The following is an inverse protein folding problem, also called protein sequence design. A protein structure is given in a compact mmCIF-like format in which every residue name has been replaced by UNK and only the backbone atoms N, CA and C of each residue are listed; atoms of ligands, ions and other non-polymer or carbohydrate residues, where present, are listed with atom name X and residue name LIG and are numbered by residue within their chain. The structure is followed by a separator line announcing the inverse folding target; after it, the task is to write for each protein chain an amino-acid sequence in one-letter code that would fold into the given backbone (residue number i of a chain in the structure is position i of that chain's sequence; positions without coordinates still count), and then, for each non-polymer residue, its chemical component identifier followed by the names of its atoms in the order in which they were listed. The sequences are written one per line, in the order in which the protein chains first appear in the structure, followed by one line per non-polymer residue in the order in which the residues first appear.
data_IF_459230418225
#
_entry.id   IF_459230418225
#
_cell.length_a   1.000
_cell.length_b   1.000
_cell.length_c   1.000
_cell.angle_alpha   90.00
_cell.angle_beta   90.00
_cell.angle_gamma   90.00
#
_symmetry.space_group_name_H-M   'P 1'
#
loop_
_entity.id
_entity.type
_entity.pdbx_description
1 polymer ?
#
# COMPACT_ATOMS: atom_id res chain seq x y z
N UNK A 1 -6.12 0.99 -7.49
CA UNK A 1 -6.25 1.10 -9.35
C UNK A 1 -7.74 0.40 -9.20
N UNK A 2 -8.21 -0.83 -8.78
CA UNK A 2 -9.52 -1.54 -8.80
C UNK A 2 -10.43 -1.06 -8.58
N UNK A 3 -11.82 -0.96 -8.69
CA UNK A 3 -13.18 -1.32 -8.18
C UNK A 3 -13.07 0.53 -7.59
N UNK A 4 -12.68 1.55 -8.40
CA UNK A 4 -13.03 2.90 -7.46
C UNK A 4 -14.68 3.47 -7.76
N UNK A 5 -15.46 2.63 -8.11
CA UNK A 5 -16.46 3.13 -7.99
C UNK A 5 -17.20 2.73 -6.61
N UNK A 6 -17.01 1.84 -6.30
CA UNK A 6 -17.31 1.86 -4.79
C UNK A 6 -16.27 3.05 -3.56
N UNK A 7 -15.34 2.66 -3.98
CA UNK A 7 -14.88 4.09 -2.96
C UNK A 7 -14.98 5.08 -3.69
N UNK A 8 -15.36 5.72 -4.30
CA UNK A 8 -16.34 7.02 -4.82
C UNK A 8 -17.62 7.07 -4.15
N UNK A 9 -18.37 6.22 -4.01
CA UNK A 9 -19.36 5.87 -3.18
C UNK A 9 -19.60 5.68 -2.07
N UNK A 10 -18.67 5.59 -1.55
CA UNK A 10 -18.31 5.87 -0.21
C UNK A 10 -17.30 6.63 0.29
N UNK A 11 -16.58 7.85 -0.52
CA UNK A 11 -16.07 8.91 -0.02
C UNK A 11 -14.92 8.32 0.62
N UNK A 12 -14.21 7.34 0.32
CA UNK A 12 -13.26 6.87 1.03
C UNK A 12 -11.77 7.66 0.81
N UNK A 13 -11.07 7.65 1.81
CA UNK A 13 -9.81 8.75 2.05
C UNK A 13 -9.56 8.26 1.12
N UNK A 14 -8.67 9.18 0.10
CA UNK A 14 -7.88 9.07 -1.04
C UNK A 14 -6.33 9.05 -0.32
N UNK A 15 -5.25 9.04 -1.32
CA UNK A 15 -4.25 8.74 -1.20
C UNK A 15 -4.09 8.28 0.46
N UNK A 16 -2.58 8.10 0.69
CA UNK A 16 -1.72 7.25 1.76
C UNK A 16 -2.21 7.77 3.36
N UNK A 17 -2.29 8.87 3.69
CA UNK A 17 -2.80 9.62 4.36
C UNK A 17 -4.13 10.01 4.93
N UNK A 18 -5.07 9.74 3.59
CA UNK A 18 -6.28 9.92 3.38
C UNK A 18 -6.77 11.71 3.49
N UNK A 19 -5.66 12.11 3.17
CA UNK A 19 -5.34 13.92 2.83
C UNK A 19 -6.64 14.34 2.10
N UNK A 20 -7.53 13.45 1.47
CA UNK A 20 -8.80 13.94 -0.13
C UNK A 20 -9.38 13.23 0.46
N UNK A 21 -11.29 13.26 0.59
CA UNK A 21 -11.93 12.91 0.50
C UNK A 21 -13.02 12.90 -1.52
N UNK A 22 -12.47 13.54 -2.04
CA UNK A 22 -13.10 13.53 -3.31
C UNK A 22 -12.53 13.12 -4.16
N UNK A 23 -12.63 11.46 -4.84
CA UNK A 23 -12.04 10.89 -5.87
C UNK A 23 -11.64 11.99 -7.34
N UNK A 24 -12.34 12.81 -7.51
CA UNK A 24 -12.07 13.93 -9.04
C UNK A 24 -11.07 14.45 -8.98
N UNK A 25 -11.24 15.48 -7.36
CA UNK A 25 -9.94 16.33 -7.15
C UNK A 25 -8.65 15.64 -6.72
N UNK A 26 -8.96 14.52 -6.27
CA UNK A 26 -7.32 13.33 -6.25
C UNK A 26 -6.95 13.15 -7.40
N UNK A 27 -8.14 12.43 -8.67
CA UNK A 27 -7.26 12.54 -10.33
C UNK A 27 -7.22 13.85 -10.68
N UNK A 28 -7.39 14.65 -10.28
CA UNK A 28 -6.48 16.67 -11.01
C UNK A 28 -5.51 16.61 -10.69
N UNK A 29 -5.33 16.12 -9.14
CA UNK A 29 -4.42 16.76 -8.28
C UNK A 29 -3.17 15.63 -8.80
N UNK A 30 -3.52 14.44 -9.12
CA UNK A 30 -2.67 13.55 -9.49
C UNK A 30 -1.85 13.96 -10.89
N UNK A 31 -2.75 14.35 -12.06
CA UNK A 31 -2.38 15.17 -13.00
C UNK A 31 -1.59 15.98 -12.91
N UNK A 32 -1.57 17.13 -12.18
CA UNK A 32 -1.31 18.45 -11.79
C UNK A 32 0.49 18.09 -11.20
N UNK A 33 0.54 17.18 -10.27
CA UNK A 33 1.86 16.35 -10.10
C UNK A 33 2.78 15.46 -11.03
N UNK A 34 2.26 15.23 -12.07
CA UNK A 34 2.63 14.62 -13.64
C UNK A 34 2.93 15.58 -14.61
N UNK A 35 2.44 17.38 -14.24
CA UNK A 35 2.89 18.28 -14.97
C UNK A 35 1.86 18.54 -15.59
N UNK A 36 0.73 18.53 -15.37
CA UNK A 36 -0.22 19.45 -15.74
C UNK A 36 -0.74 20.85 -14.98
N UNK A 37 -1.22 21.84 -15.67
CA UNK A 37 -1.92 22.98 -14.79
C UNK A 37 -3.06 23.39 -15.22
N UNK A 38 -3.81 24.46 -14.82
CA UNK A 38 -4.90 24.64 -14.42
C UNK A 38 -5.32 24.97 -16.03
N UNK A 39 -4.64 25.79 -17.09
CA UNK A 39 -5.10 25.82 -18.17
C UNK A 39 -5.02 24.49 -19.26
N UNK A 40 -3.79 23.91 -18.96
CA UNK A 40 -3.60 22.68 -20.24
C UNK A 40 -3.84 20.86 -19.93
N UNK A 41 -4.90 21.04 -18.56
CA UNK A 41 -5.44 20.11 -17.97
C UNK A 41 -6.61 19.65 -18.74
N UNK A 42 -6.52 18.19 -19.09
CA UNK A 42 -7.71 17.49 -19.62
C UNK A 42 -8.21 16.51 -19.37
N UNK A 43 -9.32 17.78 -19.09
CA UNK A 43 -10.51 17.03 -18.19
C UNK A 43 -10.98 15.93 -18.68
N UNK A 44 -11.28 15.51 -19.78
CA UNK A 44 -12.16 14.73 -20.90
C UNK A 44 -11.21 13.44 -20.70
N UNK A 45 -9.81 13.05 -20.64
CA UNK A 45 -9.02 12.37 -20.94
C UNK A 45 -9.41 11.75 -19.48
N UNK A 46 -8.96 12.41 -18.40
CA UNK A 46 -9.02 12.59 -17.01
C UNK A 46 -10.65 11.48 -16.80
N UNK A 47 -11.39 12.04 -17.19
CA UNK A 47 -12.87 11.46 -17.21
C UNK A 47 -12.88 9.94 -17.52
N UNK A 48 -12.14 10.00 -18.70
CA UNK A 48 -12.04 8.45 -19.60
C UNK A 48 -11.46 7.81 -18.55
N UNK A 49 -10.51 7.72 -17.95
CA UNK A 49 -9.91 7.18 -17.63
C UNK A 49 -10.07 6.93 -15.90
N UNK A 50 -11.06 8.10 -15.44
CA UNK A 50 -11.75 7.46 -14.14
C UNK A 50 -13.33 6.87 -14.50
N UNK A 51 -13.37 6.80 -15.54
CA UNK A 51 -14.74 6.00 -15.89
C UNK A 51 -14.31 4.31 -16.13
N UNK A 52 -13.20 4.27 -16.58
CA UNK A 52 -12.64 2.69 -17.32
C UNK A 52 -12.38 2.10 -15.81
N UNK A 53 -11.34 3.62 -14.29
CA UNK A 53 -11.25 3.02 -13.53
C UNK A 53 -12.74 2.21 -12.63
N UNK A 54 -13.55 2.62 -12.43
CA UNK A 54 -14.99 2.82 -11.45
C UNK A 54 -15.17 0.78 -11.61
N UNK A 55 -15.10 -0.01 -12.62
CA UNK A 55 -15.65 -1.08 -12.40
C UNK A 55 -14.05 -1.90 -13.26
N UNK A 56 -13.50 -1.14 -13.25
CA UNK A 56 -12.00 -2.29 -13.68
C UNK A 56 -11.35 -3.00 -12.24
N UNK A 57 -11.68 -4.66 -13.15
CA UNK A 57 -11.26 -5.58 -11.70
C UNK A 57 -10.19 -5.63 -11.65
N UNK A 58 -9.52 -6.62 -9.90
CA UNK A 58 -8.25 -7.13 -10.13
C UNK A 58 -8.10 -7.84 -10.88
N UNK A 59 -7.21 -8.52 -11.51
CA UNK A 59 -6.83 -9.93 -11.85
C UNK A 59 -7.19 -10.93 -10.94
N UNK A 60 -7.40 -12.36 -11.49
CA UNK A 60 -7.43 -13.29 -10.22
C UNK A 60 -6.04 -14.27 -9.57
N UNK A 61 -5.88 -14.33 -8.99
CA UNK A 61 -4.68 -15.06 -8.70
C UNK A 61 -4.55 -15.75 -9.53
N UNK A 62 -3.52 -16.64 -10.05
CA UNK A 62 -2.98 -17.59 -10.86
C UNK A 62 -2.81 -18.90 -11.03
N UNK A 63 -2.26 -18.53 -9.53
CA UNK A 63 -1.92 -20.58 -9.05
C UNK A 63 -2.88 -21.03 -8.31
N UNK A 64 -2.90 -22.26 -7.78
CA UNK A 64 -3.49 -22.90 -7.28
C UNK A 64 -3.60 -22.55 -5.76
N UNK A 65 -5.17 -22.76 -5.36
CA UNK A 65 -5.46 -22.68 -3.72
C UNK A 65 -6.10 -23.15 -3.33
N UNK A 66 -5.22 -23.30 -2.19
CA UNK A 66 -6.10 -24.50 -1.14
C UNK A 66 -7.54 -24.16 -0.22
N UNK A 67 -8.14 -24.66 -0.69
CA UNK A 67 -9.50 -24.88 -0.46
C UNK A 67 -9.98 -24.94 0.78
N UNK A 68 -8.92 -25.91 1.64
CA UNK A 68 -9.42 -25.95 3.25
C UNK A 68 -8.65 -25.08 4.28
N UNK A 69 -7.51 -24.61 4.07
CA UNK A 69 -6.70 -23.45 4.10
C UNK A 69 -7.23 -22.31 4.16
N UNK A 70 -8.08 -21.99 3.10
CA UNK A 70 -8.36 -21.17 2.61
C UNK A 70 -9.74 -20.62 3.75
N UNK A 71 -10.63 -21.81 3.84
CA UNK A 71 -11.64 -21.57 4.75
C UNK A 71 -11.23 -21.20 6.19
N UNK A 72 -10.01 -22.02 6.55
CA UNK A 72 -9.63 -21.65 7.45
C UNK A 72 -9.16 -20.24 7.92
N UNK A 73 -8.52 -19.83 7.01
CA UNK A 73 -8.37 -18.59 7.05
C UNK A 73 -9.44 -17.24 6.63
N UNK A 74 -10.27 -17.52 6.06
CA UNK A 74 -11.65 -16.42 6.29
C UNK A 74 -11.95 -16.51 7.46
N UNK A 75 -11.95 -17.95 8.50
CA UNK A 75 -12.40 -17.67 9.97
C UNK A 75 -11.58 -16.14 10.81
N UNK A 76 -10.46 -16.45 10.78
CA UNK A 76 -9.45 -16.11 11.70
C UNK A 76 -9.05 -14.48 11.00
N UNK A 77 -8.74 -14.01 9.80
CA UNK A 77 -9.58 -12.95 8.29
C UNK A 77 -10.43 -11.66 9.34
N UNK A 78 -11.48 -12.84 9.29
CA UNK A 78 -12.76 -12.27 9.97
C UNK A 78 -12.88 -11.38 11.05
N UNK A 79 -12.25 -12.10 11.89
CA UNK A 79 -11.85 -11.80 13.46
C UNK A 79 -11.20 -10.55 13.51
N UNK A 80 -10.15 -10.35 12.72
CA UNK A 80 -8.55 -9.46 13.16
C UNK A 80 -8.54 -8.48 12.01
N UNK A 81 -9.30 -8.95 10.74
CA UNK A 81 -8.90 -7.80 9.75
C UNK A 81 -9.94 -7.44 8.71
N UNK A 82 -11.15 -8.06 8.89
CA UNK A 82 -12.48 -7.55 8.22
C UNK A 82 -12.78 -6.42 8.95
N UNK A 83 -12.58 -5.55 10.22
CA UNK A 83 -13.44 -4.42 10.55
C UNK A 83 -12.72 -3.32 9.75
N UNK A 84 -11.52 -3.49 9.36
CA UNK A 84 -10.27 -2.56 8.83
C UNK A 84 -10.18 -2.66 7.42
N UNK A 85 -10.59 -3.67 6.78
CA UNK A 85 -10.18 -4.10 5.40
C UNK A 85 -11.04 -4.42 4.50
N UNK A 86 -12.49 -4.75 5.61
CA UNK A 86 -13.28 -5.32 4.94
C UNK A 86 -13.40 -6.90 4.26
N UNK A 87 -14.65 -7.47 4.71
CA UNK A 87 -14.45 -9.23 4.58
C UNK A 87 -13.64 -9.98 3.52
N UNK A 88 -13.25 -9.25 2.00
CA UNK A 88 -13.05 -9.87 1.29
C UNK A 88 -12.69 -8.51 0.23
N UNK A 89 -11.58 -9.46 -0.83
CA UNK A 89 -11.65 -8.38 -2.04
C UNK A 89 -12.53 -7.33 -2.65
N UNK A 90 -14.14 -7.59 -2.42
CA UNK A 90 -14.73 -6.76 -2.83
C UNK A 90 -15.87 -6.00 -2.05
N UNK A 91 -15.69 -6.09 -0.80
CA UNK A 91 -16.49 -5.48 0.84
C UNK A 91 -15.63 -3.89 1.14
N UNK A 92 -16.26 -2.98 1.42
CA UNK A 92 -15.91 -2.35 1.23
C UNK A 92 -16.57 -1.52 2.45
N UNK A 93 -17.41 -2.28 2.67
CA UNK A 93 -18.23 -2.11 4.09
C UNK A 93 -17.57 -1.95 6.05
N UNK A 94 -16.22 -2.60 5.98
CA UNK A 94 -15.70 -2.60 7.48
C UNK A 94 -15.83 -1.87 8.23
N UNK A 95 -15.72 -1.33 9.36
CA UNK A 95 -16.18 -0.09 10.10
C UNK A 95 -15.13 1.11 9.71
N UNK A 96 -14.17 0.39 9.87
CA UNK A 96 -12.51 1.48 9.61
C UNK A 96 -12.48 1.57 7.90
N UNK A 97 -13.30 1.08 7.16
CA UNK A 97 -12.34 1.12 5.85
C UNK A 97 -12.77 2.58 5.14
N UNK A 98 -11.34 2.20 5.19
CA UNK A 98 -11.02 4.21 4.24
C UNK A 98 -11.14 4.95 5.34
N UNK A 99 -11.14 4.81 6.60
CA UNK A 99 -11.20 6.07 7.67
C UNK A 99 -9.26 5.93 8.25
N UNK A 100 -8.98 6.76 8.70
CA UNK A 100 -7.62 7.32 8.74
C UNK A 100 -7.68 6.46 10.34
N UNK A 101 -6.68 5.72 10.59
CA UNK A 101 -6.35 4.99 11.53
C UNK A 101 -5.15 5.88 12.07
N UNK A 102 -5.12 6.79 13.43
CA UNK A 102 -3.97 7.30 14.08
C UNK A 102 -2.66 7.09 14.00
N UNK A 103 -1.58 7.52 14.05
CA UNK A 103 -0.16 6.78 13.93
C UNK A 103 0.76 6.51 14.48
N UNK A 104 0.11 6.77 16.07
CA UNK A 104 0.50 6.08 17.42
C UNK A 104 -0.36 4.37 17.33
N UNK A 105 -1.27 4.33 16.65
CA UNK A 105 -1.93 3.24 16.86
C UNK A 105 -1.76 2.16 15.49
N UNK A 106 -1.41 2.87 14.21
CA UNK A 106 -0.99 2.01 13.42
C UNK A 106 0.48 2.06 13.46
N UNK A 107 1.19 2.82 13.82
CA UNK A 107 2.82 2.79 14.42
C UNK A 107 3.85 2.48 12.66
N UNK A 108 3.06 2.42 11.72
CA UNK A 108 4.06 2.72 10.60
C UNK A 108 4.26 4.01 10.54
N UNK A 109 6.03 4.33 9.15
CA UNK A 109 6.90 5.12 9.12
C UNK A 109 5.71 6.17 8.97
N UNK A 110 6.36 7.08 10.05
CA UNK A 110 5.89 8.39 9.63
C UNK A 110 6.41 9.60 8.87
N UNK A 111 7.32 9.37 8.24
CA UNK A 111 7.90 10.12 6.98
C UNK A 111 6.94 11.21 6.39
N UNK A 112 6.68 10.20 5.64
CA UNK A 112 4.97 10.46 4.39
C UNK A 112 4.22 10.89 5.21
N UNK A 113 3.83 10.91 6.17
CA UNK A 113 2.16 11.80 7.09
C UNK A 113 3.41 12.86 7.44
N UNK A 114 4.30 13.20 7.93
CA UNK A 114 4.77 14.90 8.57
C UNK A 114 5.32 15.49 6.81
N UNK A 115 5.53 14.44 6.28
CA UNK A 115 5.55 15.89 4.72
C UNK A 115 4.40 16.27 4.47
N UNK A 116 3.20 15.80 4.68
CA UNK A 116 2.13 16.84 3.89
C UNK A 116 1.91 17.25 5.32
N UNK A 117 2.28 19.21 5.17
CA UNK A 117 1.87 19.74 6.30
C UNK A 117 0.54 20.65 6.44
N UNK A 118 0.04 21.02 7.41
CA UNK A 118 -1.38 22.04 6.98
C UNK A 118 -0.99 23.10 5.93
N UNK A 119 0.35 23.78 5.90
CA UNK A 119 0.77 25.07 5.21
C UNK A 119 0.55 24.41 3.76
N UNK A 120 0.99 23.33 2.80
CA UNK A 120 0.72 22.23 1.95
C UNK A 120 -0.55 22.45 1.73
N UNK A 121 -1.19 21.90 2.62
CA UNK A 121 -2.73 21.57 2.66
C UNK A 121 -3.47 22.83 2.02
N UNK A 122 -3.73 24.01 3.24
CA UNK A 122 -3.95 25.24 2.31
C UNK A 122 -3.41 25.69 1.35
N UNK A 123 -2.14 25.52 1.22
CA UNK A 123 -1.67 25.86 -0.60
C UNK A 123 -2.38 25.07 -1.67
N UNK A 124 -2.77 23.61 -1.76
CA UNK A 124 -2.88 23.08 -2.27
C UNK A 124 -4.67 22.87 -2.61
N UNK A 125 -5.04 23.62 -1.55
CA UNK A 125 -6.85 23.79 -2.07
C UNK A 125 -6.74 25.45 -2.68
N UNK A 126 -5.54 26.16 -2.64
CA UNK A 126 -5.77 27.43 -3.48
C UNK A 126 -5.34 27.24 -5.03
N UNK A 127 -5.19 25.87 -5.25
CA UNK A 127 -4.71 25.29 -7.01
C UNK A 127 -6.34 25.36 -7.41
N UNK A 128 -5.77 25.53 -8.52
CA UNK A 128 -7.34 25.76 -9.06
C UNK A 128 -9.04 26.83 -8.51
N UNK A 129 -8.03 28.47 -8.25
CA UNK A 129 -9.07 29.08 -7.49
C UNK A 129 -10.01 29.59 -8.24
N UNK A 130 -9.49 29.83 -10.08
CA UNK A 130 -10.51 30.51 -10.93
C UNK A 130 -11.18 29.74 -11.79
N UNK A 131 -11.01 28.21 -11.36
CA UNK A 131 -11.85 27.29 -11.76
C UNK A 131 -13.30 26.60 -11.19
N UNK A 132 -14.01 26.25 -12.26
CA UNK A 132 -15.28 25.28 -11.36
C UNK A 132 -14.72 23.84 -10.78
N UNK A 133 -13.75 23.37 -11.06
CA UNK A 133 -12.64 22.31 -10.33
C UNK A 133 -11.80 22.96 -9.35
N UNK A 134 -12.02 23.74 -8.19
CA UNK A 134 -11.26 24.36 -7.60
C UNK A 134 -10.88 23.21 -6.64
N UNK A 135 -9.82 23.01 -6.02
CA UNK A 135 -9.32 21.68 -4.91
C UNK A 135 -10.33 22.28 -3.51
N UNK A 136 -10.46 21.81 -2.43
CA UNK A 136 -11.20 22.43 -1.54
C UNK A 136 -11.38 20.75 -0.10
N UNK A 137 -11.05 19.57 -0.82
CA UNK A 137 -11.01 18.38 0.20
C UNK A 137 -9.73 18.17 0.39
N UNK A 138 -8.52 18.82 0.53
CA UNK A 138 -7.58 18.35 0.94
C UNK A 138 -7.36 19.12 2.42
N UNK A 139 -6.66 18.22 3.71
CA UNK A 139 -6.54 18.66 5.07
C UNK A 139 -5.34 17.49 5.63
N UNK A 140 -5.05 18.53 6.65
CA UNK A 140 -3.42 17.53 7.56
C UNK A 140 -4.65 16.16 7.95
N UNK A 141 -3.61 15.12 7.68
CA UNK A 141 -4.44 14.14 9.15
C UNK A 141 -3.35 13.63 9.94
N UNK A 142 -3.54 12.88 10.89
CA UNK A 142 -2.49 12.36 11.39
C UNK A 142 -2.35 10.94 11.91
N UNK A 143 -2.63 10.50 10.62
CA UNK A 143 -2.40 8.30 10.09
C UNK A 143 -2.61 7.82 8.76
N UNK A 144 -2.83 7.52 9.04
CA UNK A 144 -3.17 6.29 7.38
C UNK A 144 -4.27 5.54 7.17
N UNK A 145 -4.70 5.64 5.83
CA UNK A 145 -5.88 5.56 5.28
C UNK A 145 -6.05 3.84 5.31
N UNK A 146 -7.05 3.51 6.31
CA UNK A 146 -7.19 1.49 5.80
C UNK A 146 -7.75 1.38 4.37
N UNK A 147 -7.21 0.64 3.43
CA UNK A 147 -7.43 0.47 2.07
C UNK A 147 -8.09 -1.08 2.02
N UNK A 148 -9.32 -1.07 0.94
CA UNK A 148 -9.52 -2.21 0.91
C UNK A 148 -8.42 -3.08 0.33
N UNK A 149 -8.63 -4.57 0.60
CA UNK A 149 -7.19 -5.61 -0.07
C UNK A 149 -7.90 -6.01 -1.53
N UNK A 150 -8.58 -5.40 -2.44
CA UNK A 150 -9.19 -6.04 -3.70
C UNK A 150 -7.43 -6.16 -4.55
N UNK A 151 -7.33 -7.26 -5.13
CA UNK A 151 -5.76 -7.78 -5.48
C UNK A 151 -4.74 -7.83 -4.88
N UNK A 152 -4.59 -8.14 -3.60
CA UNK A 152 -3.52 -7.47 -2.60
C UNK A 152 -2.60 -8.90 -3.54
N UNK A 153 -2.72 -9.96 -3.87
CA UNK A 153 -1.65 -10.45 -4.05
C UNK A 153 -0.62 -9.93 -5.25
N UNK A 154 -1.25 -9.09 -5.50
CA UNK A 154 -0.27 -8.05 -6.90
C UNK A 154 0.20 -6.64 -6.47
N UNK A 155 0.04 -6.61 -4.80
CA UNK A 155 0.87 -5.39 -4.63
C UNK A 155 2.23 -5.42 -3.51
N UNK A 156 2.83 -6.11 -3.45
CA UNK A 156 4.22 -6.47 -3.27
C UNK A 156 4.78 -5.69 -3.64
N UNK A 157 6.24 -4.75 -2.96
CA UNK A 157 5.89 -4.84 -1.24
C UNK A 157 5.41 -4.01 -0.38
N UNK A 158 4.48 -4.61 0.47
CA UNK A 158 3.28 -3.75 1.28
C UNK A 158 3.86 -2.68 2.54
N UNK A 159 2.90 -2.45 2.81
CA UNK A 159 2.79 -0.95 3.59
C UNK A 159 2.91 0.16 2.23
N UNK A 160 2.46 1.75 3.16
CA UNK A 160 2.50 2.89 2.46
C UNK A 160 4.32 3.09 1.28
N UNK A 161 5.07 2.55 2.06
CA UNK A 161 6.76 2.70 1.55
C UNK A 161 7.23 1.41 0.85
N UNK A 162 6.49 0.51 0.72
CA UNK A 162 6.90 -0.61 0.36
C UNK A 162 7.98 -1.60 0.53
N UNK A 163 8.59 -1.06 2.33
CA UNK A 163 9.14 -1.45 3.04
C UNK A 163 9.39 -3.15 3.49
N UNK A 164 7.77 -3.93 3.45
CA UNK A 164 7.50 -5.55 3.78
C UNK A 164 7.49 -6.15 2.05
N UNK A 165 8.45 -7.13 2.02
CA UNK A 165 8.50 -7.64 0.68
C UNK A 165 7.18 -8.27 0.58
N UNK A 166 6.71 -9.44 1.40
CA UNK A 166 5.84 -10.30 0.98
C UNK A 166 4.34 -10.37 1.95
N UNK A 167 3.18 -10.72 1.77
CA UNK A 167 2.36 -10.99 3.14
C UNK A 167 2.75 -11.60 4.45
N UNK A 168 3.20 -12.87 4.22
CA UNK A 168 3.88 -13.58 5.42
C UNK A 168 4.95 -12.62 6.49
N UNK A 169 5.72 -11.85 5.43
CA UNK A 169 6.47 -11.47 6.24
C UNK A 169 5.76 -9.77 7.43
N UNK A 170 4.47 -9.24 6.28
CA UNK A 170 3.41 -8.53 7.12
C UNK A 170 3.16 -8.87 8.71
N UNK A 171 2.95 -9.77 8.32
CA UNK A 171 2.23 -10.84 9.56
C UNK A 171 3.47 -11.14 10.30
N UNK A 172 4.04 -10.88 10.29
CA UNK A 172 5.00 -11.49 11.53
C UNK A 172 5.47 -9.61 12.45
N UNK A 173 6.16 -9.46 13.42
CA UNK A 173 6.22 -8.46 14.24
C UNK A 173 7.34 -7.73 12.97
N UNK A 174 7.70 -6.64 13.84
CA UNK A 174 8.28 -5.74 12.39
C UNK A 174 10.15 -6.37 13.12
N UNK A 175 10.04 -6.60 14.14
CA UNK A 175 11.61 -7.27 14.48
C UNK A 175 11.93 -8.71 13.88
N UNK A 176 11.05 -9.24 13.51
CA UNK A 176 11.47 -10.68 12.68
C UNK A 176 11.13 -10.25 11.14
N UNK A 177 10.99 -9.18 10.12
CA UNK A 177 11.01 -8.55 9.09
C UNK A 177 12.16 -8.36 8.58
N UNK A 178 11.83 -8.63 7.55
CA UNK A 178 13.39 -8.48 6.31
C UNK A 178 13.69 -7.28 6.57
N UNK A 179 14.96 -6.97 7.29
CA UNK A 179 15.77 -5.63 7.09
C UNK A 179 16.21 -4.92 5.68
N UNK A 180 16.57 -5.69 4.93
CA UNK A 180 16.87 -5.84 3.86
C UNK A 180 16.79 -6.85 3.04
N UNK A 181 16.30 -6.33 1.41
CA UNK A 181 16.11 -6.92 0.49
C UNK A 181 16.11 -6.46 -0.59
N UNK A 182 15.79 -7.55 -1.91
CA UNK A 182 15.92 -6.61 -3.16
C UNK A 182 14.57 -6.28 -3.78
N UNK A 183 14.43 -5.27 -4.56
CA UNK A 183 13.65 -5.07 -5.23
C UNK A 183 13.26 -4.71 -6.84
N UNK A 184 12.49 -5.34 -7.67
CA UNK A 184 12.22 -5.21 -9.05
C UNK A 184 12.60 -6.93 -9.54
N UNK A 185 12.99 -7.37 -8.62
CA UNK A 185 12.78 -8.91 -9.60
C UNK A 185 11.93 -9.44 -9.75
N UNK A 186 11.13 -9.89 -10.84
CA UNK A 186 9.81 -9.67 -11.01
C UNK A 186 9.15 -11.66 -10.71
N UNK A 187 10.16 -12.17 -10.23
CA UNK A 187 9.88 -14.00 -9.87
C UNK A 187 8.72 -13.82 -8.33
N UNK A 188 7.51 -14.12 -8.67
CA UNK A 188 6.69 -13.91 -7.69
C UNK A 188 6.79 -15.54 -6.52
N UNK A 189 6.56 -14.75 -5.16
CA UNK A 189 6.57 -16.43 -4.59
C UNK A 189 5.51 -16.52 -3.94
N UNK A 190 4.89 -17.86 -4.78
CA UNK A 190 3.64 -18.03 -3.88
C UNK A 190 3.41 -18.43 -2.90
N UNK A 191 4.37 -18.89 -1.69
CA UNK A 191 3.69 -19.18 -0.27
C UNK A 191 3.79 -18.09 0.33
N UNK A 192 4.88 -17.28 0.04
CA UNK A 192 4.97 -15.78 1.05
C UNK A 192 3.51 -14.98 0.36
N UNK A 193 3.40 -14.77 -0.58
CA UNK A 193 2.98 -13.82 -1.73
C UNK A 193 3.43 -12.71 -1.36
N UNK A 194 4.15 -12.53 -2.72
CA UNK A 194 4.77 -11.48 -3.30
C UNK A 194 5.94 -11.37 -4.26
N UNK A 195 6.96 -11.12 -4.50
CA UNK A 195 8.56 -11.01 -5.05
C UNK A 195 9.35 -11.31 -4.41
N UNK A 196 10.05 -12.85 -5.00
CA UNK A 196 11.29 -13.33 -4.63
C UNK A 196 12.40 -11.74 -4.29
N UNK A 197 13.02 -11.68 -2.51
CA UNK A 197 13.68 -10.91 -2.22
C UNK A 197 14.37 -11.25 -1.91
N UNK A 198 14.75 -11.93 -1.18
CA UNK A 198 15.71 -12.90 -0.07
C UNK A 198 17.13 -12.73 -0.81
N UNK A 199 18.03 -11.82 -0.07
CA UNK A 199 19.24 -11.52 -0.22
C UNK A 199 20.29 -12.80 -0.54
N UNK A 200 20.16 -14.06 -0.01
CA UNK A 200 20.63 -15.63 -0.86
C UNK A 200 20.68 -15.31 -2.19
N UNK A 201 19.31 -14.85 -2.80
CA UNK A 201 19.37 -14.82 -4.21
C UNK A 201 19.99 -14.35 -5.12
N UNK A 202 20.86 -13.35 -4.22
CA UNK A 202 21.85 -12.08 -5.10
C UNK A 202 23.13 -12.19 -4.97
N UNK A 203 23.77 -12.10 -5.29
CA UNK A 203 25.39 -11.50 -5.31
C UNK A 203 25.71 -10.33 -4.42
N UNK A 204 26.51 -9.92 -3.88
CA UNK A 204 27.07 -8.49 -3.14
C UNK A 204 26.90 -7.52 -4.43
N UNK A 205 26.29 -7.65 -5.53
CA UNK A 205 26.36 -6.14 -6.10
C UNK A 205 24.78 -6.58 -6.67
N UNK A 206 23.97 -7.23 -5.94
CA UNK A 206 22.42 -7.33 -6.16
C UNK A 206 22.15 -7.91 -6.93
N UNK A 207 22.55 -8.87 -8.13
CA UNK A 207 22.55 -9.34 -9.57
C UNK A 207 22.19 -10.52 -9.07
N UNK A 208 21.05 -11.15 -9.94
CA UNK A 208 20.27 -12.62 -9.81
C UNK A 208 21.32 -13.53 -9.65
N UNK A 209 20.94 -14.56 -8.81
CA UNK A 209 22.00 -16.29 -9.03
C UNK A 209 20.98 -16.78 -9.95
N UNK A 210 19.82 -16.84 -10.45
CA UNK A 210 19.14 -17.30 -10.47
C UNK A 210 19.01 -17.43 -12.28
N UNK A 211 19.61 -15.94 -12.93
CA UNK A 211 19.64 -15.24 -14.32
C UNK A 211 21.65 -15.11 -14.80
N UNK A 212 22.21 -16.91 -14.45
CA UNK A 212 23.65 -16.17 -14.47
C UNK A 212 24.17 -15.52 -15.65
N UNK A 213 23.26 -16.12 -17.35
CA UNK A 213 23.56 -15.87 -18.31
C UNK A 213 23.72 -14.26 -18.75
N UNK A 214 22.93 -13.61 -18.01
CA UNK A 214 22.40 -12.43 -18.08
C UNK A 214 22.06 -11.52 -17.11
N UNK A 215 22.82 -11.16 -15.68
CA UNK A 215 22.80 -11.16 -14.41
C UNK A 215 22.14 -9.36 -14.32
N UNK A 216 20.91 -9.30 -14.26
CA UNK A 216 20.49 -7.99 -13.67
C UNK A 216 20.31 -7.51 -12.39
N UNK A 217 21.02 -6.38 -12.26
CA UNK A 217 21.27 -5.64 -10.89
C UNK A 217 19.71 -5.34 -10.26
N UNK A 218 19.85 -5.45 -8.96
CA UNK A 218 18.59 -5.04 -8.07
C UNK A 218 18.87 -4.21 -7.45
N UNK A 219 17.41 -3.39 -7.26
CA UNK A 219 17.71 -2.56 -6.39
C UNK A 219 17.64 -3.05 -4.81
N UNK A 220 19.00 -2.85 -4.47
CA UNK A 220 18.89 -3.63 -2.57
C UNK A 220 17.92 -1.99 -1.83
N UNK A 221 17.04 -2.17 -0.92
CA UNK A 221 16.04 -1.75 -0.19
C UNK A 221 16.58 -2.07 1.32
N UNK A 222 16.89 -0.86 2.12
CA UNK A 222 17.34 -1.15 3.53
C UNK A 222 16.28 -0.34 4.32
N UNK A 223 15.48 -1.39 5.33
CA UNK A 223 14.96 -0.64 6.48
C UNK A 223 15.20 0.21 7.13
N UNK A 224 16.68 0.10 7.78
CA UNK A 224 16.74 0.65 8.91
C UNK A 224 17.68 2.11 9.26
N UNK A 225 16.87 2.82 9.96
CA UNK A 225 17.39 3.89 10.21
C UNK A 225 19.12 4.18 10.57
N UNK A 226 19.60 4.97 9.59
CA UNK A 226 21.21 5.64 9.95
C UNK A 226 21.37 6.30 10.92
N UNK A 227 22.13 6.44 11.77
CA UNK A 227 22.58 7.47 13.00
C UNK A 227 23.53 8.39 12.06
N UNK A 228 23.30 9.84 12.21
CA UNK A 228 23.82 10.85 11.25
C UNK A 228 23.72 10.68 9.88
N UNK A 229 23.51 11.76 9.37
CA UNK A 229 23.44 12.25 7.93
C UNK A 229 22.41 13.85 8.17
N UNK A 230 23.08 14.20 6.96
CA UNK A 230 22.59 15.78 7.06
C UNK A 230 20.95 15.92 6.57
N UNK A 231 20.72 14.46 5.17
CA UNK A 231 19.37 14.73 4.81
C UNK A 231 19.07 13.71 5.35
N UNK A 232 17.61 13.80 4.80
CA UNK A 232 16.64 12.39 5.65
C UNK A 232 16.93 11.09 4.88
N UNK A 233 17.77 11.35 3.14
CA UNK A 233 17.68 10.24 2.65
C UNK A 233 19.12 9.45 2.98
N UNK A 234 20.51 10.57 3.69
CA UNK A 234 21.71 10.13 4.51
C UNK A 234 20.80 8.84 5.47
N UNK A 235 20.32 9.85 6.40
CA UNK A 235 19.61 8.92 7.76
C UNK A 235 18.45 7.98 7.24
N UNK A 236 18.16 7.58 6.19
CA UNK A 236 17.17 6.51 5.32
C UNK A 236 16.14 6.33 6.08
N UNK A 237 15.48 7.98 6.42
CA UNK A 237 14.26 8.08 7.14
C UNK A 237 12.56 7.71 5.42
N UNK A 238 12.14 7.55 6.61
CA UNK A 238 10.73 7.20 5.22
C UNK A 238 10.96 5.33 4.83
N UNK A 239 11.77 4.51 4.94
CA UNK A 239 12.02 3.24 4.50
C UNK A 239 12.24 2.72 5.69
N UNK A 240 11.07 3.11 7.08
CA UNK A 240 11.06 1.69 8.14
C UNK A 240 10.00 0.83 8.12
N UNK A 241 10.25 -0.53 8.20
CA UNK A 241 9.22 -1.43 8.37
C UNK A 241 8.49 -1.49 9.32
N UNK A 242 8.69 -0.57 10.43
CA UNK A 242 7.90 -1.20 11.86
C UNK A 242 6.50 -0.96 11.34
N UNK A 243 5.54 -1.04 12.79
CA UNK A 243 4.18 -0.76 12.95
C UNK A 243 3.23 -1.57 11.96
N UNK A 244 1.68 -1.59 11.89
CA UNK A 244 0.83 -2.42 11.48
C UNK A 244 1.57 -4.01 12.43
N UNK A 245 1.45 -4.01 13.90
CA UNK A 245 1.80 -4.96 14.56
C UNK A 245 1.23 -4.85 15.66
N UNK A 246 1.19 -6.44 16.88
CA UNK A 246 0.17 -6.47 17.53
C UNK A 246 -0.63 -7.67 17.39
N UNK A 247 -1.51 -7.53 18.36
CA UNK A 247 -2.90 -8.48 18.35
C UNK A 247 -3.80 -8.30 17.41
N UNK A 248 -4.52 -6.73 17.43
CA UNK A 248 -4.90 -6.24 16.30
C UNK A 248 -4.62 -6.22 15.16
N UNK A 249 -3.41 -6.68 14.76
CA UNK A 249 -2.86 -6.89 13.51
C UNK A 249 -2.28 -8.37 12.76
N UNK A 250 -2.61 -9.20 13.67
CA UNK A 250 -2.24 -10.87 13.79
C UNK A 250 -0.29 -11.18 13.78
N UNK A 251 0.10 -10.08 13.80
CA UNK A 251 1.50 -10.69 14.09
C UNK A 251 2.07 -11.57 15.18
N UNK A 252 1.03 -11.21 16.44
CA UNK A 252 1.39 -12.46 17.40
C UNK A 252 0.22 -14.10 17.00
N UNK A 253 -0.28 -13.94 16.14
CA UNK A 253 -1.26 -15.52 15.65
C UNK A 253 0.49 -16.41 15.24
N UNK A 254 -0.25 -17.68 15.49
CA UNK A 254 0.81 -18.88 15.17
C UNK A 254 1.16 -18.87 14.07
N UNK A 255 2.27 -19.77 13.32
CA UNK A 255 2.91 -19.83 11.60
C UNK A 255 1.56 -20.15 11.15
N UNK A 256 1.07 -21.12 10.86
CA UNK A 256 -0.57 -21.80 10.66
C UNK A 256 -1.57 -20.85 10.46
N UNK A 257 -1.88 -20.06 11.86
CA UNK A 257 -3.02 -19.18 11.47
C UNK A 257 -2.46 -17.85 10.36
N UNK A 258 -1.33 -17.93 10.46
CA UNK A 258 -0.65 -16.77 9.27
C UNK A 258 -0.59 -17.49 8.10
N UNK A 259 -0.16 -18.47 7.80
CA UNK A 259 -0.10 -19.24 6.52
C UNK A 259 -1.70 -19.14 6.04
N UNK A 260 -3.05 -19.76 6.54
CA UNK A 260 -3.95 -19.67 6.60
C UNK A 260 -4.70 -18.25 6.48
N UNK A 261 -4.43 -16.92 6.68
CA UNK A 261 -4.89 -15.37 6.58
C UNK A 261 -3.72 -15.29 5.06
N UNK A 262 -3.07 -15.87 4.93
CA UNK A 262 -2.16 -15.55 3.46
C UNK A 262 -2.90 -16.44 2.38
N UNK A 263 -3.16 -17.46 2.86
CA UNK A 263 -3.57 -18.53 1.91
C UNK A 263 -5.19 -17.78 1.27
N UNK A 264 -6.12 -17.20 2.45
CA UNK A 264 -7.05 -16.57 1.97
C UNK A 264 -7.16 -15.02 1.38
N UNK A 265 -6.29 -14.71 1.19
CA UNK A 265 -5.90 -13.01 0.76
C UNK A 265 -5.27 -13.44 -0.60
N UNK A 266 -5.20 -14.63 -0.96
CA UNK A 266 -4.92 -14.90 -2.42
C UNK A 266 -6.34 -15.30 -3.09
N UNK A 267 -7.70 -15.07 -3.07
CA UNK A 267 -8.49 -15.49 -3.36
C UNK A 267 -9.70 -13.50 -3.56
N UNK A 268 -8.46 -13.09 -3.03
CA UNK A 268 -8.83 -11.18 -2.93
C UNK A 268 -8.71 -10.23 -4.42
#
# INVERSE_FOLDING_TARGET
IWLQGLRKQKNLHAHWDGNNSLMEERNKSAAFGTGTFPPSIDLKQIARVEQWLLTNEPPKYPFPIDAQLTAQGEKIYAQYCANCHGRNGRDFSGEYVGNVVPIDKIGTDRHRLDSYTEELAVTQNNLYAGYPWRFSHFRKTFGYANLPLDGIWLRAPYLHNGSVPTLRALLNPSAQRPAVFYRGYDVFDQTKVGFVSDITRFDDEGRSKDEPANPKQYFRFDTQVKPGGATPRDRNEGNSNVGHEGWEYGTMLSAQEKDAIVEYLKTF
#
